data_IF_148849479192
#
_entry.id   IF_148849479192
#
_cell.length_a   1.000
_cell.length_b   1.000
_cell.length_c   1.000
_cell.angle_alpha   90.00
_cell.angle_beta   90.00
_cell.angle_gamma   90.00
#
_symmetry.space_group_name_H-M   'P 1'
#
loop_
_entity.id
_entity.type
_entity.pdbx_description
1 polymer ?
#
# COMPACT_ATOMS: atom_id res chain seq x y z
N UNK A 1 -41.48 20.45 -63.81
CA UNK A 1 -42.07 20.28 -62.74
C UNK A 1 -41.23 19.26 -62.22
N UNK A 2 -40.30 19.63 -61.56
CA UNK A 2 -40.07 18.40 -60.48
C UNK A 2 -39.32 19.46 -59.06
N UNK A 3 -39.35 18.84 -57.34
CA UNK A 3 -39.63 18.82 -56.76
C UNK A 3 -38.48 19.91 -56.18
N UNK A 4 -38.68 21.09 -55.16
CA UNK A 4 -37.93 21.92 -54.27
C UNK A 4 -38.47 21.00 -52.81
N UNK A 5 -37.18 20.38 -52.42
CA UNK A 5 -37.79 20.12 -50.60
C UNK A 5 -36.26 20.43 -49.94
N UNK A 6 -36.24 21.76 -49.19
CA UNK A 6 -35.00 21.81 -48.37
C UNK A 6 -35.00 21.42 -47.21
N UNK A 7 -34.14 20.66 -46.56
CA UNK A 7 -33.82 19.76 -45.70
C UNK A 7 -33.75 20.83 -44.49
N UNK A 8 -34.72 20.41 -43.78
CA UNK A 8 -33.93 21.19 -41.87
C UNK A 8 -33.16 20.74 -40.86
N UNK A 9 -32.13 21.01 -40.85
CA UNK A 9 -31.21 21.14 -40.16
C UNK A 9 -31.64 21.30 -38.65
N UNK A 10 -32.27 20.49 -37.99
CA UNK A 10 -32.08 20.44 -36.49
C UNK A 10 -31.13 20.16 -36.01
N UNK A 11 -30.76 21.52 -35.31
CA UNK A 11 -29.52 21.80 -34.31
C UNK A 11 -29.92 21.00 -32.74
N UNK A 12 -29.33 19.66 -32.70
CA UNK A 12 -29.13 19.14 -31.18
C UNK A 12 -28.47 19.67 -30.66
N UNK A 13 -29.67 20.79 -29.37
CA UNK A 13 -28.94 21.57 -28.13
C UNK A 13 -28.03 20.25 -27.02
N UNK A 14 -26.79 21.25 -26.56
CA UNK A 14 -26.30 20.39 -25.64
C UNK A 14 -26.84 20.10 -24.67
N UNK A 15 -27.19 19.04 -24.14
CA UNK A 15 -28.12 18.35 -22.93
C UNK A 15 -27.23 18.28 -21.74
N UNK A 16 -27.22 19.42 -20.63
CA UNK A 16 -26.74 19.90 -19.87
C UNK A 16 -26.56 19.24 -19.05
N UNK A 17 -25.54 18.54 -18.66
CA UNK A 17 -24.81 17.21 -17.60
C UNK A 17 -25.82 17.91 -16.50
N UNK A 18 -26.14 17.32 -16.13
CA UNK A 18 -26.86 17.19 -14.12
C UNK A 18 -25.24 16.80 -13.46
N UNK A 19 -25.14 17.44 -12.31
CA UNK A 19 -24.75 17.23 -11.36
C UNK A 19 -24.25 16.28 -10.85
N UNK A 20 -23.53 15.27 -10.56
CA UNK A 20 -24.11 13.85 -10.28
C UNK A 20 -23.49 13.82 -8.98
N UNK A 21 -24.95 13.74 -8.06
CA UNK A 21 -25.18 13.55 -6.70
C UNK A 21 -24.16 12.41 -6.07
N UNK A 22 -23.49 12.81 -5.11
CA UNK A 22 -22.37 11.94 -4.22
C UNK A 22 -23.37 10.49 -4.28
N UNK A 23 -22.66 9.34 -4.35
CA UNK A 23 -23.29 8.23 -3.74
C UNK A 23 -23.53 7.98 -2.31
N UNK A 24 -24.26 7.60 -1.77
CA UNK A 24 -24.29 7.09 -0.17
C UNK A 24 -23.23 6.48 -0.10
N UNK A 25 -22.41 6.50 1.17
CA UNK A 25 -21.53 5.85 1.69
C UNK A 25 -21.87 4.24 1.41
N UNK A 26 -21.03 3.23 1.49
CA UNK A 26 -21.33 2.09 2.20
C UNK A 26 -20.44 1.48 3.65
N UNK A 27 -21.43 2.25 4.54
CA UNK A 27 -21.54 2.20 5.77
C UNK A 27 -21.23 0.83 6.03
N UNK A 28 -20.37 -0.09 6.65
CA UNK A 28 -20.76 -1.63 7.17
C UNK A 28 -20.98 -1.09 8.79
N UNK A 29 -22.05 -1.82 9.63
CA UNK A 29 -22.10 -1.60 11.06
C UNK A 29 -20.89 -1.30 11.85
N UNK A 30 -20.83 -0.55 12.86
CA UNK A 30 -19.91 -0.31 13.64
C UNK A 30 -19.23 -2.12 14.45
N UNK A 31 -20.40 -2.28 14.95
CA UNK A 31 -20.24 -4.37 14.86
C UNK A 31 -19.50 -4.75 14.32
N UNK A 32 -19.48 -4.64 12.78
CA UNK A 32 -18.94 -5.47 11.81
C UNK A 32 -16.96 -4.89 11.97
N UNK A 33 -17.43 -3.57 11.70
CA UNK A 33 -15.89 -2.82 12.13
C UNK A 33 -15.00 -3.15 13.22
N UNK A 34 -15.72 -3.28 14.13
CA UNK A 34 -15.22 -3.92 15.49
C UNK A 34 -14.75 -5.52 15.29
N UNK A 35 -15.34 -6.34 14.91
CA UNK A 35 -15.04 -7.62 14.55
C UNK A 35 -14.66 -7.56 13.58
N UNK A 36 -14.00 -7.42 12.57
CA UNK A 36 -13.16 -7.35 11.56
C UNK A 36 -11.80 -7.06 12.09
N UNK A 37 -11.57 -5.52 12.96
CA UNK A 37 -10.53 -5.10 13.95
C UNK A 37 -9.90 -6.12 14.46
N UNK A 38 -10.89 -6.58 15.84
CA UNK A 38 -10.48 -7.83 16.68
C UNK A 38 -9.76 -9.06 15.67
N UNK A 39 -10.22 -9.59 14.71
CA UNK A 39 -9.61 -11.04 13.80
C UNK A 39 -8.65 -10.41 13.17
N UNK A 40 -8.37 -8.36 13.28
CA UNK A 40 -7.18 -8.28 12.59
C UNK A 40 -5.74 -8.07 14.11
N UNK A 41 -6.07 -8.20 15.10
CA UNK A 41 -5.83 -8.71 16.23
C UNK A 41 -4.86 -10.63 16.05
N UNK A 42 -5.11 -11.06 15.54
CA UNK A 42 -4.51 -12.62 15.63
C UNK A 42 -3.19 -12.59 15.96
N UNK A 43 -2.86 -13.66 17.64
CA UNK A 43 -1.78 -13.68 17.86
C UNK A 43 -0.95 -15.03 17.68
N UNK A 44 -1.73 -15.90 16.89
CA UNK A 44 -1.42 -17.19 16.73
C UNK A 44 0.52 -16.71 15.88
N UNK A 45 1.21 -17.49 16.96
CA UNK A 45 2.48 -17.77 16.45
C UNK A 45 2.91 -18.42 15.26
N UNK A 46 3.05 -17.79 14.08
CA UNK A 46 3.48 -18.35 12.55
C UNK A 46 4.87 -18.74 12.37
N UNK A 47 5.01 -19.81 12.10
CA UNK A 47 6.36 -20.28 11.90
C UNK A 47 6.75 -21.33 10.07
N UNK A 48 7.69 -21.13 10.16
CA UNK A 48 8.01 -21.88 8.97
C UNK A 48 7.67 -23.19 8.53
N UNK A 49 6.44 -23.75 9.37
CA UNK A 49 5.45 -24.46 8.52
C UNK A 49 4.69 -23.59 7.95
N UNK A 50 4.01 -22.63 8.92
CA UNK A 50 2.75 -21.56 8.09
C UNK A 50 2.97 -21.28 6.84
N UNK A 51 4.59 -20.67 7.19
CA UNK A 51 4.89 -19.91 5.71
C UNK A 51 6.31 -20.47 5.32
N UNK A 52 6.33 -21.91 4.74
CA UNK A 52 7.44 -22.31 3.96
C UNK A 52 8.76 -21.21 3.01
N UNK A 53 9.93 -21.60 3.34
CA UNK A 53 10.91 -21.35 2.61
C UNK A 53 10.60 -21.71 1.14
N UNK A 54 10.78 -20.80 0.31
CA UNK A 54 10.80 -21.15 -0.99
C UNK A 54 12.07 -20.60 -1.50
N UNK A 55 12.59 -21.80 -2.88
CA UNK A 55 13.73 -21.25 -3.83
C UNK A 55 13.02 -19.79 -4.69
N UNK A 56 13.87 -18.65 -4.37
CA UNK A 56 13.89 -17.60 -4.79
C UNK A 56 15.49 -17.10 -5.73
N UNK A 57 15.69 -18.40 -5.59
CA UNK A 57 17.18 -17.99 -6.64
C UNK A 57 17.44 -17.25 -8.17
N UNK A 58 17.61 -16.16 -8.48
CA UNK A 58 17.46 -15.31 -9.34
C UNK A 58 16.72 -14.94 -9.91
N UNK A 59 15.76 -14.54 -8.95
CA UNK A 59 14.20 -13.56 -8.60
C UNK A 59 14.96 -12.64 -8.04
N UNK A 60 14.09 -10.82 -8.67
CA UNK A 60 14.23 -9.86 -7.82
C UNK A 60 12.95 -9.47 -7.33
N UNK A 61 13.58 -9.03 -6.14
CA UNK A 61 13.08 -8.06 -5.41
C UNK A 61 13.23 -7.24 -4.95
N UNK A 62 11.93 -5.96 -4.98
CA UNK A 62 12.71 -4.96 -4.95
C UNK A 62 11.42 -4.36 -3.37
N UNK A 63 11.86 -3.78 -2.38
CA UNK A 63 11.75 -4.10 -0.89
C UNK A 63 11.55 -2.35 -0.35
N UNK A 64 10.00 -1.50 -0.81
CA UNK A 64 10.59 -0.42 0.27
C UNK A 64 10.28 -0.20 1.31
N UNK A 65 11.01 0.95 2.11
CA UNK A 65 11.13 1.10 4.28
C UNK A 65 11.88 -0.15 4.47
N UNK A 66 13.02 -0.97 3.80
CA UNK A 66 13.53 -1.98 4.17
C UNK A 66 14.87 -1.74 5.29
N UNK A 67 15.07 -1.20 5.46
CA UNK A 67 16.24 -0.66 6.46
C UNK A 67 15.55 -1.11 7.92
N UNK A 68 14.16 -1.31 8.33
CA UNK A 68 14.12 -1.58 9.76
C UNK A 68 12.65 -1.62 9.38
N UNK A 69 12.02 -2.26 11.28
CA UNK A 69 10.65 -3.10 11.13
C UNK A 69 10.64 -4.49 10.24
N UNK A 70 9.05 -4.45 9.94
CA UNK A 70 8.72 -5.33 8.88
C UNK A 70 9.14 -5.50 7.57
N UNK A 71 9.79 -4.42 7.35
CA UNK A 71 10.51 -4.35 5.38
C UNK A 71 12.03 -4.72 6.31
N UNK A 72 12.71 -4.77 6.84
CA UNK A 72 13.92 -5.32 7.33
C UNK A 72 13.49 -7.28 7.31
N UNK A 73 12.54 -7.06 8.70
CA UNK A 73 12.87 -8.71 8.67
C UNK A 73 12.43 -9.35 7.33
N UNK A 74 11.36 -9.09 6.19
CA UNK A 74 10.76 -9.44 5.17
C UNK A 74 11.97 -9.50 4.19
N UNK A 75 13.04 -8.52 3.98
CA UNK A 75 14.24 -8.87 3.94
C UNK A 75 15.26 -9.93 3.89
N UNK A 76 15.14 -10.21 5.21
CA UNK A 76 15.63 -11.29 5.80
C UNK A 76 15.16 -13.09 5.36
N UNK A 77 14.31 -12.95 5.62
CA UNK A 77 13.66 -14.02 4.90
C UNK A 77 13.31 -14.48 3.40
N UNK A 78 13.57 -12.76 2.70
CA UNK A 78 13.83 -13.27 1.14
C UNK A 78 15.35 -13.84 0.67
N UNK A 79 16.30 -13.27 2.03
CA UNK A 79 17.91 -13.24 1.74
C UNK A 79 17.71 -15.21 1.78
N UNK A 80 17.32 -15.33 2.85
CA UNK A 80 17.34 -16.94 3.07
C UNK A 80 16.66 -17.48 2.23
N UNK A 81 15.71 -17.25 1.52
CA UNK A 81 15.01 -17.69 0.18
C UNK A 81 16.01 -17.47 -1.14
N UNK A 82 17.26 -17.27 -1.08
CA UNK A 82 18.09 -16.89 -2.32
C UNK A 82 17.80 -15.79 -3.46
N UNK A 83 16.87 -14.47 -2.64
CA UNK A 83 16.62 -14.01 -3.56
C UNK A 83 17.23 -12.76 -3.88
N UNK A 84 17.51 -12.39 -4.96
CA UNK A 84 17.92 -10.91 -5.28
C UNK A 84 17.56 -9.60 -4.49
N UNK A 85 17.82 -8.72 -4.17
CA UNK A 85 17.09 -7.76 -3.55
C UNK A 85 17.44 -6.29 -3.40
N UNK A 86 16.87 -5.63 -3.65
CA UNK A 86 16.71 -3.95 -3.70
C UNK A 86 16.14 -3.58 -2.56
N UNK A 87 16.64 -2.99 -1.68
CA UNK A 87 16.64 -2.33 -0.21
C UNK A 87 16.28 -0.67 -0.98
N UNK A 88 14.86 -0.94 -1.22
CA UNK A 88 14.92 0.76 -1.39
C UNK A 88 14.21 1.76 -0.07
N UNK A 89 15.43 2.42 -0.12
CA UNK A 89 15.78 2.98 1.96
C UNK A 89 15.70 4.63 1.25
N UNK A 90 15.31 5.20 2.31
CA UNK A 90 15.83 6.91 2.16
C UNK A 90 17.42 6.94 2.41
N UNK A 91 17.95 7.95 1.72
CA UNK A 91 19.59 7.72 1.89
C UNK A 91 19.92 8.25 3.08
N UNK A 92 18.98 9.09 3.80
CA UNK A 92 19.60 9.66 4.84
C UNK A 92 18.64 9.06 6.06
N UNK A 93 18.27 7.81 6.52
CA UNK A 93 17.49 7.65 7.84
C UNK A 93 17.42 8.16 9.00
N UNK A 94 16.74 7.92 9.89
CA UNK A 94 17.15 8.64 11.21
C UNK A 94 17.97 7.63 11.75
N UNK A 95 18.44 8.18 12.77
CA UNK A 95 19.20 7.99 13.73
C UNK A 95 19.03 6.79 14.51
N UNK A 96 17.87 6.28 14.27
CA UNK A 96 17.10 5.38 15.61
C UNK A 96 16.77 4.25 14.70
N UNK A 97 17.16 4.75 13.35
CA UNK A 97 16.57 3.71 12.34
C UNK A 97 17.98 2.64 11.70
N UNK A 98 18.21 1.16 11.74
CA UNK A 98 19.29 0.80 11.04
C UNK A 98 19.51 1.26 9.79
N UNK A 99 21.00 1.35 9.21
CA UNK A 99 21.17 1.69 7.81
C UNK A 99 21.15 0.69 7.12
N UNK A 100 20.73 1.02 5.56
CA UNK A 100 20.30 0.16 4.93
C UNK A 100 21.74 -0.84 4.79
N UNK A 101 23.11 -0.56 4.66
CA UNK A 101 23.94 -0.76 4.40
C UNK A 101 24.61 -2.40 5.23
N UNK A 102 23.92 -1.87 6.71
CA UNK A 102 23.75 -2.66 7.82
C UNK A 102 23.24 -4.23 7.13
N UNK A 103 21.96 -3.48 6.80
CA UNK A 103 20.53 -4.79 6.51
C UNK A 103 21.54 -5.49 5.55
N UNK A 104 21.83 -4.69 4.54
CA UNK A 104 22.46 -5.74 3.30
C UNK A 104 23.32 -6.93 3.87
N UNK A 105 24.21 -6.41 4.89
CA UNK A 105 25.48 -7.55 5.30
C UNK A 105 24.93 -8.34 6.23
N UNK A 106 23.32 -8.57 6.93
CA UNK A 106 22.62 -9.27 7.27
C UNK A 106 22.22 -9.65 6.81
N UNK A 107 21.25 -9.50 5.10
CA UNK A 107 21.00 -10.55 4.34
C UNK A 107 21.95 -10.89 3.66
N UNK A 108 22.97 -10.82 3.37
CA UNK A 108 24.09 -11.46 2.91
C UNK A 108 24.63 -12.50 3.88
N UNK A 109 24.79 -12.46 5.02
CA UNK A 109 24.62 -13.72 6.07
C UNK A 109 23.78 -14.25 6.19
N UNK A 110 23.09 -14.49 6.24
CA UNK A 110 21.46 -15.03 6.35
C UNK A 110 21.56 -15.88 4.64
N UNK A 111 22.28 -15.10 3.33
CA UNK A 111 21.75 -16.26 2.37
C UNK A 111 22.74 -16.81 2.19
N UNK A 112 24.22 -17.05 2.80
CA UNK A 112 25.62 -17.32 2.92
C UNK A 112 24.90 -18.82 3.77
N UNK A 113 24.05 -18.73 5.05
CA UNK A 113 24.18 -19.78 6.13
C UNK A 113 23.42 -20.81 5.00
N UNK A 114 22.25 -19.92 4.57
CA UNK A 114 21.26 -20.77 4.09
C UNK A 114 21.90 -21.50 2.93
N UNK A 115 22.59 -21.09 2.23
CA UNK A 115 23.45 -21.14 0.75
C UNK A 115 24.15 -23.07 1.20
N UNK A 116 25.08 -22.65 2.20
CA UNK A 116 26.16 -23.93 2.59
C UNK A 116 25.10 -24.94 2.90
N UNK A 117 23.86 -24.99 3.40
CA UNK A 117 22.71 -26.41 3.60
C UNK A 117 22.44 -26.96 1.81
N UNK A 118 22.63 -26.30 0.51
CA UNK A 118 21.83 -26.49 -0.27
C UNK A 118 22.65 -26.71 -1.40
N UNK A 119 24.06 -26.23 -1.52
CA UNK A 119 24.87 -27.07 -2.61
C UNK A 119 24.73 -25.59 -3.39
N UNK A 120 26.38 -25.31 -4.13
CA UNK A 120 27.07 -24.05 -4.40
C UNK A 120 26.14 -22.91 -4.65
N UNK A 121 26.58 -22.37 -3.75
CA UNK A 121 25.48 -20.53 -3.75
C UNK A 121 25.37 -20.06 -5.10
N UNK A 122 24.66 -20.22 -5.69
CA UNK A 122 24.57 -19.16 -6.61
C UNK A 122 24.35 -17.75 -6.63
N UNK A 123 25.42 -16.92 -6.98
CA UNK A 123 25.57 -15.74 -6.68
C UNK A 123 24.15 -14.66 -6.15
N UNK A 124 24.17 -14.40 -4.81
CA UNK A 124 22.80 -13.33 -4.67
C UNK A 124 23.38 -12.12 -4.71
N UNK A 125 22.51 -11.00 -4.93
CA UNK A 125 22.90 -9.78 -5.25
C UNK A 125 21.62 -8.96 -4.23
N UNK A 126 22.58 -8.37 -3.14
CA UNK A 126 21.66 -7.74 -2.14
C UNK A 126 22.05 -6.05 -2.54
N UNK A 127 21.41 -4.71 -3.01
CA UNK A 127 21.78 -3.45 -3.62
C UNK A 127 20.78 -2.99 -2.43
N UNK A 128 21.50 -1.43 -1.99
CA UNK A 128 21.06 -0.25 -1.54
C UNK A 128 20.55 0.69 -2.48
N UNK A 129 19.30 1.04 -2.84
CA UNK A 129 18.95 2.56 -3.58
C UNK A 129 17.91 3.12 -2.95
N UNK A 130 18.57 4.63 -3.23
CA UNK A 130 18.03 5.69 -2.76
C UNK A 130 16.69 5.85 -3.04
N UNK A 131 15.73 6.20 -2.17
CA UNK A 131 14.29 6.20 -2.80
C UNK A 131 13.95 7.18 -1.03
N UNK A 132 13.10 8.38 -1.36
CA UNK A 132 12.17 9.14 -0.49
C UNK A 132 11.01 9.89 -0.69
N UNK A 133 10.27 8.55 -0.15
CA UNK A 133 8.49 9.15 -0.69
C UNK A 133 7.98 10.34 -0.36
N UNK A 134 8.54 11.01 0.10
CA UNK A 134 8.06 12.63 0.59
C UNK A 134 8.76 13.43 -0.79
N UNK A 135 9.09 12.47 -1.98
CA UNK A 135 9.16 13.55 -3.15
C UNK A 135 9.15 12.65 -3.79
N UNK A 136 8.23 13.00 -4.67
CA UNK A 136 7.70 11.80 -6.43
C UNK A 136 8.89 12.12 -7.07
N UNK A 137 9.96 12.93 -7.07
CA UNK A 137 10.78 12.87 -8.18
C UNK A 137 11.56 11.79 -7.78
N UNK A 138 11.96 11.50 -6.71
CA UNK A 138 12.82 10.41 -6.23
C UNK A 138 12.57 9.15 -6.52
N UNK A 139 10.96 8.79 -6.49
CA UNK A 139 10.43 7.66 -6.52
C UNK A 139 10.46 7.77 -8.17
N UNK A 140 10.39 8.31 -9.23
CA UNK A 140 10.46 8.02 -10.45
C UNK A 140 11.99 8.00 -10.56
N UNK A 141 12.74 8.65 -9.92
CA UNK A 141 14.55 8.37 -10.24
C UNK A 141 14.51 6.70 -9.89
N UNK A 142 13.85 6.14 -8.75
CA UNK A 142 14.17 4.74 -8.22
C UNK A 142 13.99 4.08 -9.40
N UNK A 143 12.74 3.92 -10.47
CA UNK A 143 12.15 3.74 -10.82
C UNK A 143 12.79 3.78 -12.38
N UNK A 144 12.62 4.89 -13.12
CA UNK A 144 14.26 4.82 -14.15
C UNK A 144 15.20 4.14 -13.88
N UNK A 145 16.09 4.83 -12.88
CA UNK A 145 17.25 3.37 -12.00
C UNK A 145 17.01 1.78 -12.69
N UNK A 146 15.94 1.47 -12.28
CA UNK A 146 15.43 0.43 -12.59
C UNK A 146 15.16 -0.18 -13.76
N UNK A 147 14.29 0.34 -14.63
CA UNK A 147 14.04 0.58 -16.11
C UNK A 147 15.80 0.17 -16.93
N UNK A 148 16.63 1.41 -16.58
CA UNK A 148 17.84 1.17 -17.01
C UNK A 148 18.55 0.09 -17.03
N UNK A 149 18.08 -0.38 -15.66
CA UNK A 149 19.17 -2.55 -15.75
C UNK A 149 18.20 -3.55 -16.76
N UNK A 150 17.24 -3.35 -17.18
CA UNK A 150 16.70 -4.28 -18.47
C UNK A 150 15.84 -5.09 -17.58
N UNK A 151 16.08 -5.86 -16.07
CA UNK A 151 16.17 -7.08 -15.65
C UNK A 151 14.52 -6.76 -15.53
N UNK A 152 14.18 -8.19 -15.35
CA UNK A 152 12.66 -8.32 -15.21
C UNK A 152 12.18 -8.19 -13.45
N UNK A 153 11.35 -7.53 -13.06
CA UNK A 153 10.68 -7.50 -11.74
C UNK A 153 10.40 -8.91 -10.97
N UNK A 154 10.21 -9.34 -10.36
CA UNK A 154 9.50 -10.70 -10.02
C UNK A 154 8.60 -10.24 -8.56
N UNK A 155 8.86 -9.39 -7.37
CA UNK A 155 8.25 -8.99 -6.61
C UNK A 155 8.48 -7.62 -6.15
N UNK A 156 7.21 -6.68 -6.02
CA UNK A 156 7.56 -5.33 -5.35
C UNK A 156 6.27 -5.50 -4.30
N UNK A 157 7.31 -4.99 -3.11
CA UNK A 157 6.61 -5.02 -1.62
C UNK A 157 6.58 -3.36 -1.58
N UNK A 158 5.61 -2.91 -1.44
CA UNK A 158 5.15 -1.56 -1.26
C UNK A 158 4.68 -1.57 0.37
N UNK A 159 5.77 -1.63 1.01
CA UNK A 159 5.83 -1.48 2.56
C UNK A 159 5.78 -0.32 3.15
N UNK A 160 7.06 0.83 2.74
CA UNK A 160 7.33 2.09 2.91
C UNK A 160 6.20 2.77 3.99
N UNK A 161 6.53 3.45 5.05
CA UNK A 161 5.25 3.67 5.63
C UNK A 161 5.44 5.06 6.55
N UNK A 162 4.81 5.62 6.98
CA UNK A 162 4.70 6.87 8.21
C UNK A 162 3.39 6.50 8.50
N UNK A 163 2.99 6.83 10.16
CA UNK A 163 2.12 7.25 11.19
C UNK A 163 1.83 8.71 11.54
N UNK A 164 0.61 9.44 11.42
CA UNK A 164 0.64 10.51 12.21
C UNK A 164 1.47 10.87 13.76
N UNK A 165 1.12 9.99 14.17
CA UNK A 165 1.82 9.87 15.51
C UNK A 165 3.21 10.62 15.84
N UNK A 166 4.07 10.34 14.49
CA UNK A 166 5.59 10.67 14.71
C UNK A 166 5.72 12.17 14.48
N UNK A 167 4.41 13.11 14.35
CA UNK A 167 5.20 14.67 14.31
C UNK A 167 3.99 15.34 15.49
N UNK A 168 3.11 14.51 16.19
CA UNK A 168 2.27 15.47 17.50
C UNK A 168 3.14 15.61 18.04
N UNK A 169 4.72 15.32 18.03
CA UNK A 169 5.31 15.60 19.26
C UNK A 169 6.11 16.90 19.30
N UNK A 170 6.35 16.97 17.93
CA UNK A 170 7.42 18.09 17.49
C UNK A 170 7.13 19.94 17.17
N UNK A 171 5.53 19.87 17.80
CA UNK A 171 4.97 21.66 17.99
C UNK A 171 5.02 21.51 18.96
N UNK A 172 5.40 23.24 19.44
CA UNK A 172 5.53 23.61 20.78
C UNK A 172 3.99 23.66 21.20
N UNK A 173 4.24 23.08 22.77
CA UNK A 173 2.97 23.17 23.09
C UNK A 173 1.95 24.30 23.13
N UNK A 174 0.24 24.17 22.99
CA UNK A 174 -0.65 25.00 22.99
C UNK A 174 -0.88 25.42 23.90
N UNK A 175 0.29 26.58 24.77
CA UNK A 175 0.28 27.57 25.02
C UNK A 175 -0.30 28.96 24.61
N UNK A 176 0.01 28.95 23.30
CA UNK A 176 -0.71 30.55 22.87
C UNK A 176 -1.76 30.14 21.88
N UNK A 177 -3.16 29.82 22.84
CA UNK A 177 -4.17 30.59 22.37
C UNK A 177 -4.83 30.30 20.84
N UNK A 178 -4.54 29.92 20.08
CA UNK A 178 -5.04 29.96 18.71
C UNK A 178 -4.82 28.40 17.96
N UNK A 179 -6.25 27.55 18.60
CA UNK A 179 -6.53 26.58 18.24
C UNK A 179 -6.74 27.17 16.15
N UNK A 180 -5.74 26.92 15.75
CA UNK A 180 -5.43 27.57 14.33
C UNK A 180 -6.05 25.80 13.49
N UNK A 181 -6.72 25.85 13.77
CA UNK A 181 -7.33 24.38 12.44
C UNK A 181 -6.21 24.71 11.26
N UNK A 182 -5.39 23.45 11.07
CA UNK A 182 -4.20 23.40 9.91
C UNK A 182 -2.88 23.27 10.79
N UNK A 183 -2.56 23.39 12.16
CA UNK A 183 -1.24 23.64 12.53
C UNK A 183 -0.23 22.16 12.35
N UNK A 184 -0.96 21.09 12.06
CA UNK A 184 -0.60 20.26 12.71
C UNK A 184 -0.58 19.07 10.98
N UNK A 185 -0.45 20.35 9.93
CA UNK A 185 -0.89 19.66 8.47
C UNK A 185 0.90 20.16 7.46
N UNK A 186 1.70 19.27 7.82
CA UNK A 186 2.75 19.20 7.21
C UNK A 186 2.33 18.44 5.72
N UNK A 187 3.09 19.69 4.57
CA UNK A 187 2.86 19.36 3.40
C UNK A 187 4.38 18.89 2.40
N UNK A 188 4.28 17.91 1.81
CA UNK A 188 5.67 17.80 0.84
C UNK A 188 6.21 18.98 0.00
N UNK A 189 7.06 18.89 -0.42
CA UNK A 189 7.82 19.48 -1.88
C UNK A 189 6.72 19.38 -2.91
N UNK A 190 6.22 18.30 -3.10
CA UNK A 190 4.91 17.94 -3.58
C UNK A 190 4.05 18.76 -4.30
N UNK A 191 3.56 19.13 -2.84
CA UNK A 191 2.51 19.66 -2.54
C UNK A 191 1.23 19.49 -1.73
N UNK A 192 1.41 18.01 -1.46
CA UNK A 192 0.80 16.63 -1.12
C UNK A 192 0.72 16.62 0.66
N UNK A 193 -0.52 16.15 1.16
CA UNK A 193 -0.36 15.68 2.73
C UNK A 193 0.70 14.53 2.81
N UNK A 194 1.68 14.51 3.52
CA UNK A 194 2.69 14.11 3.86
C UNK A 194 2.70 12.58 3.98
N UNK A 195 1.22 11.88 4.81
CA UNK A 195 0.97 11.13 5.34
C UNK A 195 0.71 10.57 3.99
N UNK A 196 -0.88 10.85 3.54
CA UNK A 196 -1.40 10.70 1.85
C UNK A 196 -0.27 10.31 1.18
N UNK A 197 1.32 11.50 0.83
CA UNK A 197 2.00 11.28 -0.60
C UNK A 197 2.50 9.68 0.04
N UNK A 198 3.72 9.77 1.23
CA UNK A 198 3.85 8.43 1.57
C UNK A 198 3.29 7.23 1.67
N UNK A 199 2.26 7.19 2.24
CA UNK A 199 1.51 5.59 2.41
C UNK A 199 0.98 5.50 1.13
N UNK A 200 0.54 6.18 0.20
CA UNK A 200 -0.71 6.06 -1.17
C UNK A 200 0.17 6.41 -2.11
N UNK A 201 -0.09 7.87 -2.09
CA UNK A 201 0.57 8.33 -4.10
C UNK A 201 1.94 7.73 -4.42
N UNK A 202 2.85 7.87 -3.48
CA UNK A 202 4.30 7.35 -4.01
C UNK A 202 4.00 5.87 -4.06
N UNK A 203 3.68 5.14 -3.55
CA UNK A 203 3.36 3.76 -3.70
C UNK A 203 2.49 3.62 -5.32
N UNK A 204 1.54 4.28 -5.62
CA UNK A 204 0.42 4.19 -6.87
C UNK A 204 1.83 4.51 -7.89
N UNK A 205 2.67 5.36 -7.56
CA UNK A 205 3.51 5.99 -8.69
C UNK A 205 4.50 5.09 -9.26
N UNK A 206 5.24 4.52 -7.78
CA UNK A 206 6.04 3.46 -7.91
C UNK A 206 5.74 2.18 -8.89
N UNK A 207 4.48 1.88 -8.41
CA UNK A 207 3.72 0.85 -9.19
C UNK A 207 3.62 1.11 -11.00
N UNK A 208 3.23 1.63 -10.76
CA UNK A 208 2.06 2.42 -11.92
C UNK A 208 3.89 2.17 -12.57
N UNK A 209 5.37 3.19 -12.53
CA UNK A 209 6.14 3.37 -13.08
C UNK A 209 6.51 1.62 -13.32
N UNK A 210 6.69 0.65 -12.21
CA UNK A 210 7.44 -0.44 -12.87
C UNK A 210 6.30 -1.78 -13.03
N UNK A 211 5.52 -1.30 -13.67
CA UNK A 211 4.41 -2.87 -14.11
C UNK A 211 5.14 -3.15 -15.47
N UNK A 212 5.76 -2.33 -16.55
CA UNK A 212 6.47 -3.03 -17.59
C UNK A 212 7.49 -3.88 -16.80
N UNK A 213 8.20 -3.96 -15.99
CA UNK A 213 8.87 -4.67 -15.52
C UNK A 213 8.81 -5.49 -15.00
N UNK A 214 7.42 -5.83 -14.05
CA UNK A 214 6.91 -6.61 -13.44
C UNK A 214 6.31 -7.46 -14.90
N UNK A 215 5.58 -7.45 -16.12
CA UNK A 215 5.20 -7.96 -17.08
C UNK A 215 6.17 -8.67 -17.37
N UNK A 216 7.11 -8.50 -17.03
CA UNK A 216 8.76 -9.48 -18.22
C UNK A 216 8.80 -10.50 -17.16
N UNK A 217 8.28 -10.71 -15.93
CA UNK A 217 8.57 -12.07 -15.35
C UNK A 217 7.59 -13.20 -15.41
N UNK A 218 7.65 -14.61 -15.39
CA UNK A 218 6.77 -15.76 -15.10
C UNK A 218 5.21 -15.15 -14.20
N UNK A 219 5.98 -14.73 -12.96
CA UNK A 219 4.71 -14.79 -11.61
C UNK A 219 4.89 -13.08 -11.04
N UNK A 220 4.17 -12.67 -11.81
CA UNK A 220 4.70 -11.15 -10.69
C UNK A 220 4.01 -10.91 -10.23
N UNK A 221 4.65 -10.16 -8.87
CA UNK A 221 3.98 -9.97 -7.25
C UNK A 221 3.63 -8.60 -6.75
N UNK A 222 2.84 -7.78 -6.61
CA UNK A 222 3.01 -6.62 -5.93
C UNK A 222 2.47 -6.72 -4.24
N UNK A 223 2.72 -6.74 -3.78
CA UNK A 223 2.25 -6.64 -2.35
C UNK A 223 2.74 -5.42 -1.90
N UNK A 224 1.25 -4.97 -1.07
CA UNK A 224 1.49 -3.78 -0.34
C UNK A 224 0.82 -3.83 0.76
N UNK A 225 1.38 -3.34 2.11
CA UNK A 225 1.47 -3.23 3.71
C UNK A 225 0.18 -2.65 4.16
N UNK A 226 -0.76 -2.91 3.56
CA UNK A 226 -1.88 -1.75 4.49
C UNK A 226 -2.69 -2.15 5.89
N UNK A 227 -3.50 -2.04 6.24
CA UNK A 227 -3.53 -2.01 8.10
C UNK A 227 -5.29 -2.37 8.07
N UNK A 228 -5.24 -3.03 9.07
CA UNK A 228 -6.69 -2.93 10.03
C UNK A 228 -7.26 -2.03 10.20
N UNK A 229 -6.48 -0.81 10.30
CA UNK A 229 -7.16 0.37 9.92
C UNK A 229 -7.90 1.02 9.40
N UNK A 230 -7.99 0.47 8.36
CA UNK A 230 -8.77 1.00 7.32
C UNK A 230 -10.34 0.51 7.77
N UNK A 231 -10.18 0.04 8.81
CA UNK A 231 -11.78 0.04 9.29
C UNK A 231 -12.04 0.31 10.13
N UNK A 232 -11.16 1.49 10.80
CA UNK A 232 -11.56 2.84 11.42
C UNK A 232 -11.71 4.03 10.36
N UNK A 233 -11.26 3.72 9.19
CA UNK A 233 -11.73 5.26 8.35
C UNK A 233 -12.93 5.31 8.32
N UNK A 234 -13.46 7.14 7.79
CA UNK A 234 -14.41 7.66 8.45
C UNK A 234 -16.01 6.95 7.31
N UNK A 235 -16.75 7.15 7.61
CA UNK A 235 -17.72 7.04 6.78
C UNK A 235 -17.62 8.47 5.54
N UNK A 236 -16.96 9.20 5.66
CA UNK A 236 -16.46 10.30 4.69
C UNK A 236 -15.22 10.62 4.27
N UNK A 237 -14.44 9.16 4.16
CA UNK A 237 -13.56 9.02 3.60
C UNK A 237 -12.92 9.35 2.46
N UNK A 238 -14.05 9.26 1.44
CA UNK A 238 -13.90 10.00 0.32
C UNK A 238 -14.14 11.32 -0.21
N UNK A 239 -15.44 11.81 0.08
CA UNK A 239 -15.46 13.26 0.25
C UNK A 239 -13.96 13.84 0.88
N UNK A 240 -13.37 13.53 1.80
CA UNK A 240 -11.66 13.81 2.08
C UNK A 240 -10.58 13.48 1.63
N UNK A 241 -11.07 12.68 -0.27
CA UNK A 241 -9.59 12.24 -0.90
C UNK A 241 -8.59 13.26 -1.23
N UNK A 242 -9.32 14.65 -0.45
CA UNK A 242 -8.36 15.92 -1.72
C UNK A 242 -7.09 16.18 -0.31
N UNK A 243 -6.21 15.60 -0.87
CA UNK A 243 -4.37 16.12 -0.58
C UNK A 243 -4.47 16.93 -0.16
N UNK A 244 -5.26 18.42 -0.91
CA UNK A 244 -4.26 19.91 -0.86
C UNK A 244 -5.75 20.60 0.12
N UNK A 245 -6.80 19.85 0.55
CA UNK A 245 -7.71 20.09 1.21
C UNK A 245 -7.85 19.19 2.60
N UNK A 246 -7.15 18.74 2.80
CA UNK A 246 -7.09 17.49 4.04
C UNK A 246 -6.68 17.92 4.93
N UNK A 247 -7.17 17.68 6.29
CA UNK A 247 -7.49 17.70 7.71
C UNK A 247 -6.28 16.99 8.52
N UNK A 248 -4.81 17.06 8.56
CA UNK A 248 -4.63 16.16 9.45
C UNK A 248 -5.15 15.21 10.66
N UNK A 249 -4.52 13.97 10.92
CA UNK A 249 -5.27 13.47 12.45
C UNK A 249 -5.26 12.11 12.39
N UNK A 250 -5.52 11.13 13.00
CA UNK A 250 -5.80 9.39 13.04
C UNK A 250 -6.74 9.10 12.12
N UNK A 251 -7.36 9.59 12.06
CA UNK A 251 -8.54 9.32 10.69
C UNK A 251 -7.83 9.48 9.52
N UNK A 252 -7.35 10.13 9.07
CA UNK A 252 -6.13 10.45 7.85
C UNK A 252 -5.56 8.88 7.57
N UNK A 253 -4.69 8.35 8.73
CA UNK A 253 -4.11 7.08 8.69
C UNK A 253 -4.68 6.04 7.63
N UNK A 254 -6.45 5.51 8.69
CA UNK A 254 -6.88 4.66 8.26
C UNK A 254 -7.32 4.70 6.84
N UNK A 255 -8.03 5.69 6.74
CA UNK A 255 -8.24 6.56 5.30
C UNK A 255 -7.20 6.25 4.47
N UNK A 256 -6.34 6.46 4.56
CA UNK A 256 -5.26 5.89 3.37
C UNK A 256 -5.13 4.54 3.27
N UNK A 257 -4.93 4.04 4.34
CA UNK A 257 -5.34 2.33 4.35
C UNK A 257 -6.28 2.19 3.45
N UNK A 258 -7.46 2.21 3.62
CA UNK A 258 -8.86 2.25 2.98
C UNK A 258 -8.31 2.54 1.37
N UNK A 259 -8.14 3.99 1.17
CA UNK A 259 -7.78 4.15 -0.23
C UNK A 259 -7.58 3.50 -0.92
N UNK A 260 -5.64 2.76 -0.40
CA UNK A 260 -4.74 1.63 -0.62
C UNK A 260 -5.18 0.62 -1.23
N UNK A 261 -6.46 0.30 -0.40
CA UNK A 261 -6.88 -1.29 -0.11
C UNK A 261 -7.87 -1.10 -1.61
N UNK A 262 -8.70 -0.06 -1.56
CA UNK A 262 -10.17 0.10 -2.97
C UNK A 262 -8.62 -0.18 -4.47
N UNK A 263 -7.61 0.85 -4.20
CA UNK A 263 -7.11 1.41 -5.38
C UNK A 263 -6.05 -0.74 -5.67
N UNK A 264 -5.73 -0.95 -4.92
CA UNK A 264 -5.71 -2.38 -4.86
C UNK A 264 -6.23 -3.10 -5.90
N UNK A 265 -7.62 -3.39 -5.20
CA UNK A 265 -8.97 -3.86 -6.19
C UNK A 265 -8.91 -3.37 -6.82
N UNK A 266 -9.02 -2.27 -7.77
CA UNK A 266 -8.85 -1.63 -8.87
C UNK A 266 -8.08 -2.12 -9.57
N UNK A 267 -6.57 -1.60 -9.33
CA UNK A 267 -5.59 -2.09 -10.21
C UNK A 267 -5.52 -3.67 -10.67
N UNK A 268 -5.74 -4.86 -9.46
CA UNK A 268 -6.11 -6.02 -9.95
C UNK A 268 -7.09 -6.07 -11.16
N UNK A 269 -8.53 -5.62 -10.91
CA UNK A 269 -9.35 -5.77 -12.05
C UNK A 269 -9.00 -5.13 -13.63
N UNK A 270 -8.01 -3.89 -13.37
CA UNK A 270 -7.87 -3.41 -14.74
C UNK A 270 -6.41 -3.99 -15.40
N UNK A 271 -5.05 -4.59 -14.21
CA UNK A 271 -4.24 -5.70 -15.22
C UNK A 271 -5.03 -7.04 -15.67
N UNK A 272 -6.16 -7.47 -15.06
CA UNK A 272 -7.24 -9.07 -15.61
C UNK A 272 -7.37 -8.58 -17.17
N UNK A 273 -7.74 -7.21 -17.05
CA UNK A 273 -8.90 -6.79 -18.43
C UNK A 273 -8.01 -6.22 -19.37
N UNK A 274 -6.49 -5.59 -19.52
CA UNK A 274 -5.57 -5.58 -19.64
C UNK A 274 -5.70 -6.31 -21.45
N UNK A 275 -5.50 -5.47 -22.22
CA UNK A 275 -5.33 -6.00 -23.69
C UNK A 275 -4.37 -6.86 -23.99
N UNK A 276 -2.75 -6.55 -23.19
CA UNK A 276 -1.98 -7.13 -23.23
C UNK A 276 -1.29 -8.30 -22.50
N UNK A 277 -1.47 -9.26 -22.85
CA UNK A 277 -1.76 -10.62 -22.24
C UNK A 277 -0.88 -10.80 -20.97
N UNK A 278 0.93 -10.42 -21.00
CA UNK A 278 1.60 -10.36 -20.18
C UNK A 278 1.55 -9.51 -18.84
N UNK A 279 0.79 -8.80 -18.77
CA UNK A 279 0.10 -7.83 -17.71
C UNK A 279 -1.19 -8.90 -17.26
N UNK A 280 -1.74 -9.24 -17.62
CA UNK A 280 -2.81 -10.59 -16.93
C UNK A 280 -2.18 -11.01 -15.73
N UNK A 281 -1.00 -11.39 -16.24
CA UNK A 281 -0.18 -12.56 -15.21
C UNK A 281 0.41 -11.87 -13.49
N UNK A 282 0.06 -10.47 -13.74
CA UNK A 282 0.33 -9.15 -12.60
C UNK A 282 -0.59 -9.73 -11.68
N UNK A 283 -0.13 -10.40 -10.38
CA UNK A 283 -1.03 -10.09 -9.00
C UNK A 283 -1.03 -8.82 -8.07
N UNK A 284 -1.47 -8.45 -7.53
CA UNK A 284 -1.35 -7.50 -6.36
C UNK A 284 -2.28 -8.09 -5.01
N UNK A 285 -1.79 -8.16 -4.08
CA UNK A 285 -2.97 -7.94 -2.73
C UNK A 285 -2.27 -7.16 -1.99
N UNK A 286 -3.06 -6.78 -1.08
CA UNK A 286 -2.86 -5.73 0.43
C UNK A 286 -3.09 -7.15 1.43
N UNK A 287 -1.59 -6.69 2.35
CA UNK A 287 -1.26 -7.64 3.55
C UNK A 287 -1.42 -6.38 4.44
N UNK A 288 -2.46 -6.92 6.04
CA UNK A 288 -2.31 -6.02 7.35
C UNK A 288 -1.36 -7.11 8.17
N UNK A 289 0.04 -6.75 8.17
CA UNK A 289 0.85 -7.63 8.90
C UNK A 289 0.58 -8.02 10.86
N UNK A 290 -0.57 -7.77 10.81
CA UNK A 290 -0.83 -7.28 12.86
C UNK A 290 -0.03 -6.23 13.41
N UNK A 291 -0.87 -5.76 14.59
CA UNK A 291 -0.40 -4.78 15.26
C UNK A 291 1.52 -4.53 15.65
N UNK A 292 2.18 -4.28 15.20
CA UNK A 292 3.86 -4.76 15.36
C UNK A 292 4.43 -3.56 16.03
N UNK A 293 5.36 -4.18 16.94
CA UNK A 293 6.40 -3.20 17.12
C UNK A 293 7.36 -2.17 16.30
N UNK A 294 7.13 -1.78 15.45
CA UNK A 294 7.72 -1.58 14.48
C UNK A 294 8.50 0.07 14.95
N UNK A 295 8.37 0.55 15.79
CA UNK A 295 8.94 1.90 15.94
C UNK A 295 8.06 2.73 15.81
N UNK A 296 6.51 2.79 14.97
CA UNK A 296 5.40 3.89 14.35
C UNK A 296 4.79 3.65 15.53
N UNK A 297 4.95 3.66 16.82
CA UNK A 297 4.13 3.28 18.16
C UNK A 297 5.02 4.27 18.76
N UNK A 298 5.91 5.52 18.90
CA UNK A 298 6.65 6.08 20.30
C UNK A 298 5.16 6.85 20.71
N UNK A 299 4.60 6.70 21.57
CA UNK A 299 4.07 7.76 22.41
C UNK A 299 4.82 8.35 23.54
N UNK A 300 4.97 9.44 23.28
CA UNK A 300 5.29 10.07 24.40
C UNK A 300 3.96 10.79 24.41
N UNK A 301 3.21 10.46 26.34
CA UNK A 301 2.22 10.58 26.92
C UNK A 301 1.16 12.51 26.47
N UNK A 302 0.82 12.37 25.77
CA UNK A 302 -0.27 13.48 25.83
C UNK A 302 -2.26 12.70 25.76
N UNK A 303 -2.31 13.35 27.03
CA UNK A 303 -3.95 13.36 27.16
C UNK A 303 -4.49 14.44 26.60
N UNK A 304 -4.70 13.82 25.14
CA UNK A 304 -5.62 15.01 24.54
C UNK A 304 -7.32 14.61 24.67
N UNK A 305 -7.87 15.22 24.81
CA UNK A 305 -9.54 14.70 25.59
C UNK A 305 -9.96 15.35 24.10
N UNK A 306 -10.61 14.42 23.65
CA UNK A 306 -11.54 14.65 21.83
C UNK A 306 -11.12 13.88 20.73
N UNK A 307 -11.92 12.54 20.78
CA UNK A 307 -12.00 11.84 19.47
C UNK A 307 -12.54 10.67 19.65
N UNK A 308 -13.87 10.98 19.24
CA UNK A 308 -14.85 9.43 18.58
C UNK A 308 -14.90 8.13 19.37
N UNK A 309 -13.99 7.77 20.70
CA UNK A 309 -14.11 6.40 21.15
C UNK A 309 -15.59 6.33 22.09
N UNK A 310 -16.40 6.11 22.01
CA UNK A 310 -17.58 5.62 22.54
C UNK A 310 -17.50 5.46 24.09
N UNK A 311 -18.13 6.10 24.80
CA UNK A 311 -17.78 6.24 26.23
C UNK A 311 -17.29 5.25 27.50
N UNK A 312 -17.75 3.54 26.49
CA UNK A 312 -17.44 2.46 27.45
C UNK A 312 -16.06 2.00 27.43
N UNK A 313 -14.98 2.80 26.63
CA UNK A 313 -13.77 2.32 26.49
C UNK A 313 -12.77 2.92 27.42
N UNK A 314 -13.11 4.36 27.91
CA UNK A 314 -13.00 5.71 28.53
C UNK A 314 -12.74 5.08 29.79
N UNK A 315 -14.06 3.98 30.35
CA UNK A 315 -13.89 3.58 32.23
C UNK A 315 -12.87 2.41 32.00
N UNK A 316 -12.51 2.00 30.71
CA UNK A 316 -11.22 0.91 31.84
C UNK A 316 -9.88 1.74 32.32
N UNK A 317 -9.37 1.42 33.13
CA UNK A 317 -7.97 1.78 33.39
C UNK A 317 -6.86 1.67 32.60
N UNK A 318 -5.97 3.09 32.87
CA UNK A 318 -4.97 3.19 31.67
C UNK A 318 -4.49 1.53 31.72
N UNK A 319 -4.07 0.78 32.72
CA UNK A 319 -3.41 -0.33 32.95
C UNK A 319 -3.83 -1.07 31.79
N UNK A 320 -5.10 -1.17 31.78
CA UNK A 320 -6.00 -2.53 31.28
C UNK A 320 -5.57 -1.77 29.86
N UNK A 321 -5.71 -0.87 29.07
CA UNK A 321 -5.77 -0.51 27.94
C UNK A 321 -4.36 -0.76 27.43
N UNK A 322 -3.50 -0.44 28.17
CA UNK A 322 -2.00 -0.74 27.71
C UNK A 322 -1.55 -2.52 27.87
N UNK A 323 -2.29 -3.17 28.84
CA UNK A 323 -2.51 -4.90 28.58
C UNK A 323 -2.59 -4.84 27.53
N UNK A 324 -3.96 -4.61 27.04
CA UNK A 324 -4.78 -5.00 25.77
C UNK A 324 -4.00 -4.74 24.69
N UNK A 325 -3.52 -3.58 24.51
CA UNK A 325 -2.67 -3.23 23.25
C UNK A 325 -1.13 -3.90 23.43
N UNK A 326 -0.47 -4.06 24.63
CA UNK A 326 0.49 -5.03 24.70
C UNK A 326 0.22 -6.60 24.43
N UNK A 327 -1.08 -7.00 24.88
CA UNK A 327 -1.55 -7.80 24.18
C UNK A 327 -1.55 -8.58 22.49
N UNK A 328 -1.63 -6.99 22.11
CA UNK A 328 -1.95 -7.16 20.43
C UNK A 328 -0.64 -6.80 19.42
N UNK A 329 0.62 -6.70 20.35
CA UNK A 329 1.82 -6.46 19.61
C UNK A 329 2.21 -7.37 19.05
N UNK A 330 3.10 -7.68 17.63
CA UNK A 330 3.73 -9.43 17.39
C UNK A 330 5.03 -8.74 17.27
N UNK A 331 6.10 -8.86 16.88
CA UNK A 331 7.33 -8.68 16.35
C UNK A 331 7.40 -8.82 15.00
N UNK A 332 8.61 -7.52 14.23
CA UNK A 332 8.46 -7.32 12.99
C UNK A 332 8.88 -8.64 12.10
N UNK A 333 9.52 -9.94 13.20
CA UNK A 333 9.47 -11.04 11.98
C UNK A 333 8.11 -11.65 11.98
N UNK A 334 7.27 -11.56 12.77
CA UNK A 334 5.95 -12.51 12.89
C UNK A 334 5.19 -11.52 12.28
N UNK A 335 5.51 -9.98 11.67
CA UNK A 335 4.77 -9.37 10.80
C UNK A 335 5.26 -9.87 9.40
N UNK A 336 5.90 -9.80 9.13
CA UNK A 336 6.97 -10.05 7.83
C UNK A 336 6.70 -11.67 7.53
N UNK A 337 6.37 -12.40 7.97
CA UNK A 337 5.38 -13.36 7.73
C UNK A 337 4.13 -13.07 6.52
N UNK A 338 3.63 -12.05 6.78
CA UNK A 338 2.41 -11.43 5.86
C UNK A 338 2.89 -10.66 4.63
N UNK A 339 3.83 -10.52 4.24
CA UNK A 339 4.74 -9.93 3.22
C UNK A 339 5.40 -11.20 2.36
N UNK A 340 6.14 -11.61 2.82
CA UNK A 340 6.62 -13.02 2.43
C UNK A 340 5.93 -14.00 1.71
N UNK A 341 4.55 -14.38 2.66
CA UNK A 341 3.39 -15.26 2.16
C UNK A 341 2.79 -14.74 0.60
N UNK A 342 2.16 -13.35 0.89
CA UNK A 342 1.89 -13.31 -0.37
C UNK A 342 2.76 -12.90 -1.42
N UNK A 343 3.93 -12.84 -1.28
CA UNK A 343 5.03 -12.80 -2.51
C UNK A 343 5.33 -14.14 -2.85
N UNK A 344 4.88 -15.51 -1.58
CA UNK A 344 5.82 -16.80 -2.27
C UNK A 344 4.26 -17.32 -2.26
N UNK A 345 3.58 -17.17 -2.02
CA UNK A 345 2.37 -18.57 -1.60
C UNK A 345 2.14 -18.71 -3.21
N UNK A 346 2.17 -20.38 -3.25
CA UNK A 346 1.80 -20.84 -5.01
C UNK A 346 0.62 -20.35 -5.60
N UNK A 347 0.19 -20.61 -6.74
CA UNK A 347 -1.12 -19.90 -7.44
C UNK A 347 -1.84 -21.29 -7.31
N UNK A 348 -3.24 -20.97 -7.17
CA UNK A 348 -4.07 -22.16 -7.40
C UNK A 348 -3.98 -22.76 -8.83
N UNK A 349 -4.03 -23.82 -9.04
CA UNK A 349 -3.66 -24.02 -10.62
C UNK A 349 -5.33 -24.29 -11.44
N UNK A 350 -5.31 -24.28 -12.54
CA UNK A 350 -6.52 -23.49 -13.73
C UNK A 350 -7.12 -25.17 -12.66
N UNK A 351 -8.53 -24.79 -12.82
CA UNK A 351 -9.17 -26.19 -12.36
C UNK A 351 -8.99 -26.86 -11.41
N UNK A 352 -8.56 -25.96 -10.05
CA UNK A 352 -8.53 -26.16 -8.89
C UNK A 352 -9.13 -24.78 -8.39
N UNK A 353 -10.41 -24.17 -8.48
CA UNK A 353 -11.06 -22.98 -8.56
C UNK A 353 -10.08 -21.72 -8.91
N UNK A 354 -9.76 -21.69 -10.25
CA UNK A 354 -9.38 -20.51 -10.96
C UNK A 354 -9.92 -21.33 -12.16
N UNK A 355 -10.36 -20.27 -13.28
CA UNK A 355 -11.13 -20.83 -15.04
C UNK A 355 -10.17 -20.38 -15.66
N UNK A 356 -10.24 -21.02 -17.18
CA UNK A 356 -8.96 -20.76 -18.15
C UNK A 356 -9.44 -19.06 -18.71
N UNK A 357 -9.11 -17.94 -18.67
CA UNK A 357 -9.02 -16.56 -18.73
C UNK A 357 -9.59 -15.93 -17.34
N UNK A 358 -9.14 -16.52 -16.58
CA UNK A 358 -9.67 -16.01 -15.43
C UNK A 358 -8.23 -15.21 -15.48
N UNK A 359 -7.84 -13.51 -14.94
CA UNK A 359 -6.89 -12.77 -14.52
C UNK A 359 -5.95 -13.51 -13.92
N UNK A 360 -5.04 -13.06 -12.90
CA UNK A 360 -3.88 -13.48 -12.24
C UNK A 360 -4.66 -13.93 -10.91
N UNK A 361 -5.73 -13.37 -10.22
CA UNK A 361 -6.39 -13.73 -9.20
C UNK A 361 -6.54 -13.18 -8.21
N UNK A 362 -5.67 -11.76 -7.84
CA UNK A 362 -5.64 -10.99 -6.92
C UNK A 362 -6.42 -10.09 -6.27
N UNK A 363 -6.18 -8.83 -6.00
CA UNK A 363 -7.10 -7.59 -5.49
C UNK A 363 -7.56 -8.08 -3.90
N UNK A 364 -7.08 -9.10 -3.55
CA UNK A 364 -7.43 -9.77 -1.91
C UNK A 364 -7.07 -9.04 -0.81
N UNK A 365 -7.07 -8.84 0.08
CA UNK A 365 -7.13 -8.57 1.31
C UNK A 365 -6.84 -9.67 2.70
N UNK A 366 -5.17 -9.54 3.15
CA UNK A 366 -4.50 -10.75 4.30
C UNK A 366 -4.79 -9.79 5.26
N UNK A 367 -5.17 -10.88 6.37
CA UNK A 367 -4.82 -10.37 7.66
C UNK A 367 -3.85 -12.02 8.03
N UNK A 368 -2.15 -10.66 8.35
CA UNK A 368 -1.03 -11.66 8.57
C UNK A 368 -1.40 -12.60 6.89
N UNK A 369 -1.76 -13.99 7.27
CA UNK A 369 -0.95 -14.73 6.19
C UNK A 369 -3.00 -15.64 5.84
N UNK A 370 -3.53 -15.07 6.29
CA UNK A 370 -5.12 -15.06 5.95
C UNK A 370 -6.08 -14.71 5.26
N UNK A 371 -6.54 -14.84 3.73
CA UNK A 371 -7.21 -13.61 3.63
C UNK A 371 -8.66 -13.54 4.02
N UNK A 372 -8.87 -12.65 4.25
CA UNK A 372 -10.00 -12.02 4.90
C UNK A 372 -11.10 -10.61 3.97
N UNK A 373 -11.60 -10.55 4.41
CA UNK A 373 -12.98 -9.37 3.41
C UNK A 373 -12.53 -8.17 3.79
N UNK A 374 -12.87 -7.51 2.99
CA UNK A 374 -11.66 -5.96 2.98
C UNK A 374 -13.07 -5.58 2.97
N UNK A 375 -13.04 -3.69 3.62
CA UNK A 375 -14.03 -3.02 3.10
C UNK A 375 -14.86 -3.11 2.06
N UNK A 376 -16.14 -2.83 2.32
CA UNK A 376 -17.31 -3.21 1.14
C UNK A 376 -16.84 -1.71 0.00
N UNK A 377 -16.51 -0.93 0.33
CA UNK A 377 -15.73 -0.13 -1.19
C UNK A 377 -14.74 -0.93 -2.11
N UNK A 378 -14.13 -1.38 -1.32
CA UNK A 378 -13.04 -2.04 -2.47
C UNK A 378 -13.91 -3.36 -3.88
N UNK A 379 -15.01 -3.53 -2.80
CA UNK A 379 -15.89 -4.38 -4.12
C UNK A 379 -16.83 -3.07 -4.84
N UNK A 380 -17.27 -2.29 -4.58
CA UNK A 380 -18.13 -1.58 -5.17
C UNK A 380 -17.45 -0.52 -5.98
N UNK A 381 -17.82 -0.61 -7.37
CA UNK A 381 -16.93 -0.50 -8.62
C UNK A 381 -17.35 1.74 -8.78
N UNK A 382 -18.17 2.16 -7.94
CA UNK A 382 -18.04 3.57 -7.57
C UNK A 382 -16.87 4.03 -7.15
N UNK A 383 -16.81 3.72 -6.39
CA UNK A 383 -15.91 3.78 -5.20
C UNK A 383 -14.09 3.40 -5.60
N UNK A 384 -13.96 2.18 -6.32
CA UNK A 384 -13.11 1.94 -6.85
C UNK A 384 -12.55 2.81 -7.97
N UNK A 385 -13.79 3.68 -8.75
CA UNK A 385 -13.45 4.19 -10.09
C UNK A 385 -13.41 5.82 -9.35
N UNK A 386 -13.99 6.06 -8.45
CA UNK A 386 -13.20 7.20 -7.89
C UNK A 386 -11.99 7.53 -7.20
N UNK A 387 -11.25 6.54 -6.45
CA UNK A 387 -10.19 6.75 -5.40
C UNK A 387 -9.20 6.33 -7.23
N UNK A 388 -9.89 6.12 -8.27
CA UNK A 388 -8.58 5.55 -9.14
C UNK A 388 -8.79 7.04 -10.37
N UNK A 389 -10.05 7.58 -10.64
CA UNK A 389 -9.74 9.05 -10.73
C UNK A 389 -8.63 10.02 -10.22
N UNK A 390 -9.07 10.17 -8.88
CA UNK A 390 -8.40 11.01 -8.32
C UNK A 390 -6.57 10.94 -7.91
N UNK A 391 -6.20 9.77 -7.87
CA UNK A 391 -4.98 9.15 -7.89
C UNK A 391 -4.58 9.54 -9.06
N UNK A 392 -5.26 9.01 -10.19
CA UNK A 392 -4.62 9.93 -11.99
C UNK A 392 -4.51 11.96 -11.66
N UNK A 393 -5.67 12.37 -11.25
CA UNK A 393 -5.99 13.58 -11.19
C UNK A 393 -4.46 14.07 -10.21
N UNK A 394 -4.24 13.62 -9.19
CA UNK A 394 -3.43 13.97 -8.03
C UNK A 394 -1.73 13.54 -9.06
N UNK A 395 -1.83 12.74 -9.58
CA UNK A 395 -0.33 12.42 -10.22
C UNK A 395 -0.18 12.92 -11.55
N UNK A 396 -1.07 13.39 -12.23
CA UNK A 396 -1.52 14.52 -13.12
C UNK A 396 -1.07 15.65 -12.43
N UNK A 397 -1.61 16.61 -11.49
CA UNK A 397 -1.10 17.59 -11.12
C UNK A 397 0.39 17.75 -10.67
N UNK A 398 0.84 16.47 -10.24
CA UNK A 398 2.85 16.30 -10.34
C UNK A 398 3.60 16.53 -11.99
N UNK A 399 3.12 16.04 -12.33
CA UNK A 399 3.38 15.26 -14.07
C UNK A 399 2.63 15.42 -15.19
N UNK A 400 2.32 16.19 -15.60
CA UNK A 400 1.12 16.47 -16.74
C UNK A 400 0.44 15.33 -17.67
N UNK A 401 2.51 14.84 -18.47
CA UNK A 401 2.49 14.23 -19.30
C UNK A 401 2.97 12.19 -18.75
N UNK A 402 2.77 12.18 -17.12
CA UNK A 402 2.82 10.92 -16.89
C UNK A 402 2.04 10.15 -16.89
N UNK A 403 0.22 10.10 -17.05
CA UNK A 403 -0.30 9.60 -17.15
C UNK A 403 -0.61 8.77 -18.92
N UNK A 404 0.12 10.12 -19.62
CA UNK A 404 0.30 9.64 -21.27
C UNK A 404 1.18 8.25 -21.08
N UNK A 405 2.25 8.30 -20.64
CA UNK A 405 3.06 7.51 -20.77
C UNK A 405 3.16 5.96 -20.26
N UNK A 406 1.66 5.82 -19.14
CA UNK A 406 1.45 4.32 -18.24
C UNK A 406 0.91 3.41 -19.62
N UNK A 407 0.77 2.15 -19.35
CA UNK A 407 -0.08 1.04 -20.24
C UNK A 407 -1.25 1.69 -20.33
N UNK A 408 -2.13 1.35 -21.81
CA UNK A 408 -3.56 1.94 -21.39
C UNK A 408 -4.55 1.71 -20.67
N UNK A 409 -4.87 0.51 -19.95
CA UNK A 409 -5.56 -0.08 -18.86
C UNK A 409 -4.86 0.53 -17.57
N UNK A 410 -4.21 1.66 -17.78
CA UNK A 410 -4.29 2.51 -16.47
C UNK A 410 -5.04 3.81 -16.85
N UNK A 411 -4.58 4.21 -17.94
CA UNK A 411 -5.50 5.39 -18.95
C UNK A 411 -6.83 5.59 -18.87
N UNK A 412 -7.57 4.58 -18.69
CA UNK A 412 -8.70 4.50 -19.05
C UNK A 412 -9.59 5.21 -17.77
N UNK A 413 -10.28 6.30 -17.80
CA UNK A 413 -11.24 6.37 -16.83
C UNK A 413 -12.77 5.42 -17.08
N UNK A 414 -13.07 5.10 -15.65
CA UNK A 414 -14.40 3.76 -15.39
C UNK A 414 -15.75 4.40 -15.84
#
# INVERSE_FOLDING_TARGET
>A
MSSDSPTKTSALQPQHAQPSSPSPPLNPSWAWRIRKLLQGGNRQLLTRDDVPLRDLSRKWILITGSNNGIGRSAAHFFAECGANLVLACRPNPPAHETRPEEVVAECEALGRETAGSHGEGKGQSIEVWDVDFSRLSSVVALAERWGETGRGLDVLCNNAGISSSFYAGITPSASEGKQAEGAWMRRTEDGFELVHQVNFLAHCLLTFLLLPSLARTPDPRIVCTTSNLQFFASVDALDRFDSKGLRSGESLYGNNKLFLQIWISELQRRVDSAEEEQYRKIRIDGVHPGTADTGIWHRQDAAAEGSGVSGWLKSLPDRVFKRFASLSIISPEQGAYAIVNAATKPREAVGEGRVEGEGAGGGKYFNRIWETEPMPHCSDARTRGFVWRKTLEELQAYDQDLVTRLPSFVQTLP
#
